data_IF_897942743451
#
_entry.id   IF_897942743451
#
_cell.length_a   1.000
_cell.length_b   1.000
_cell.length_c   1.000
_cell.angle_alpha   90.00
_cell.angle_beta   90.00
_cell.angle_gamma   90.00
#
_symmetry.space_group_name_H-M   'P 1'
#
loop_
_entity.id
_entity.type
_entity.pdbx_description
1 polymer ?
#
# COMPACT_ATOMS: atom_id res chain seq x y z
N UNK A 1 36.27 9.74 -7.39
CA UNK A 1 36.06 8.65 -7.21
C UNK A 1 36.20 8.82 -7.60
N UNK A 2 36.11 9.02 -7.28
CA UNK A 2 35.29 8.57 -7.06
C UNK A 2 35.59 7.85 -6.34
N UNK A 3 35.66 8.20 -6.36
CA UNK A 3 35.87 7.88 -6.76
C UNK A 3 36.08 7.07 -6.25
N UNK A 4 35.95 7.57 -6.64
CA UNK A 4 35.77 6.37 -6.22
C UNK A 4 35.62 6.21 -6.36
N UNK A 5 36.18 6.94 -6.40
CA UNK A 5 36.28 5.94 -6.46
C UNK A 5 36.31 5.71 -5.99
N UNK A 6 36.79 5.77 -6.05
CA UNK A 6 37.75 5.32 -5.25
C UNK A 6 38.08 5.63 -5.72
N UNK A 7 38.56 6.78 -4.88
CA UNK A 7 38.98 7.05 -4.88
C UNK A 7 39.70 6.89 -5.12
N UNK A 8 40.63 7.09 -5.31
CA UNK A 8 40.98 6.78 -5.30
C UNK A 8 41.71 5.77 -4.52
N UNK A 9 42.64 6.51 -4.74
CA UNK A 9 42.47 5.95 -3.95
C UNK A 9 41.28 5.79 -3.75
N UNK A 10 41.78 5.74 -3.94
CA UNK A 10 41.24 5.75 -3.56
C UNK A 10 39.78 5.96 -2.74
N UNK A 11 39.85 6.29 -3.35
CA UNK A 11 38.27 6.35 -2.50
C UNK A 11 36.75 5.76 -2.32
N UNK A 12 38.01 4.42 -1.56
CA UNK A 12 36.54 3.40 -1.68
C UNK A 12 35.42 4.42 -0.24
N UNK A 13 35.97 4.84 0.48
CA UNK A 13 35.47 5.34 1.59
C UNK A 13 34.33 6.39 0.74
N UNK A 14 34.60 7.39 -0.24
CA UNK A 14 33.73 7.86 -0.68
C UNK A 14 32.97 7.16 -1.20
N UNK A 15 32.89 6.34 -1.98
CA UNK A 15 32.14 5.38 -2.95
C UNK A 15 30.90 5.01 -2.12
N UNK A 16 31.49 4.38 -0.80
CA UNK A 16 30.14 3.67 0.10
C UNK A 16 29.31 4.91 0.51
N UNK A 17 29.73 5.79 0.98
CA UNK A 17 29.53 6.97 0.97
C UNK A 17 28.23 7.44 0.62
N UNK A 18 28.18 7.51 -0.53
CA UNK A 18 27.80 7.69 -2.09
C UNK A 18 26.62 7.03 -2.22
N UNK A 19 26.84 5.61 -2.03
CA UNK A 19 26.18 4.58 -2.33
C UNK A 19 24.49 4.91 -1.41
N UNK A 20 25.56 4.48 -0.17
CA UNK A 20 24.31 4.58 0.98
C UNK A 20 23.36 5.71 1.11
N UNK A 21 23.93 6.81 0.21
CA UNK A 21 23.41 8.26 0.32
C UNK A 21 22.03 8.07 -0.24
N UNK A 22 22.71 7.42 -1.98
CA UNK A 22 21.40 6.84 -2.54
C UNK A 22 20.32 5.89 -2.40
N UNK A 23 20.35 5.02 -1.40
CA UNK A 23 19.80 4.32 -0.63
C UNK A 23 18.71 5.23 0.60
N UNK A 24 19.22 6.01 0.86
CA UNK A 24 18.48 7.30 1.51
C UNK A 24 17.58 7.74 0.79
N UNK A 25 17.73 8.15 -0.71
CA UNK A 25 17.12 9.15 -1.33
C UNK A 25 15.59 8.44 -1.07
N UNK A 26 15.84 6.68 -1.32
CA UNK A 26 14.72 6.07 -2.31
C UNK A 26 13.75 6.24 -0.35
N UNK A 27 12.93 6.61 -0.63
CA UNK A 27 11.21 6.44 0.88
C UNK A 27 10.30 5.82 -0.02
N UNK A 28 9.93 5.10 -0.92
CA UNK A 28 9.20 4.40 -1.12
C UNK A 28 8.41 4.96 -1.98
N UNK A 29 7.12 3.69 -2.18
CA UNK A 29 6.06 4.49 -2.96
C UNK A 29 5.03 5.12 -2.29
N UNK A 30 4.11 6.10 -3.05
CA UNK A 30 2.94 6.70 -2.66
C UNK A 30 1.68 5.66 -3.58
N UNK A 31 0.71 6.09 -2.70
CA UNK A 31 -0.40 5.60 -3.66
C UNK A 31 -1.23 6.47 -4.25
N UNK A 32 -1.91 6.49 -5.40
CA UNK A 32 -2.79 7.43 -5.67
C UNK A 32 -3.80 7.19 -6.65
N UNK A 33 -4.82 7.93 -6.71
CA UNK A 33 -5.82 7.24 -6.62
C UNK A 33 -6.93 8.44 -7.15
N UNK A 34 -7.45 8.27 -8.18
CA UNK A 34 -8.75 8.95 -8.78
C UNK A 34 -10.13 8.52 -9.49
N UNK A 35 -11.03 8.90 -9.81
CA UNK A 35 -12.01 8.79 -10.51
C UNK A 35 -13.51 8.71 -9.54
N UNK A 36 -14.34 7.67 -9.92
CA UNK A 36 -15.17 7.95 -9.07
C UNK A 36 -15.27 7.56 -7.44
N UNK A 37 -15.87 8.45 -7.10
CA UNK A 37 -15.34 8.69 -4.57
C UNK A 37 -16.66 8.30 -4.19
N UNK A 38 -18.28 8.30 -4.69
CA UNK A 38 -19.45 8.00 -3.94
C UNK A 38 -19.38 6.90 -2.96
N UNK A 39 -18.84 6.00 -2.98
CA UNK A 39 -18.86 5.18 -2.39
C UNK A 39 -17.76 4.89 -1.33
N UNK A 40 -16.48 5.96 -1.40
CA UNK A 40 -15.29 6.09 -0.78
C UNK A 40 -14.45 5.11 -1.13
N UNK A 41 -14.59 4.54 -2.27
CA UNK A 41 -13.40 4.06 -2.61
C UNK A 41 -11.89 4.31 -3.68
N UNK A 42 -11.85 6.23 -3.29
CA UNK A 42 -10.58 6.60 -3.29
C UNK A 42 -10.02 6.74 -2.03
N UNK A 43 -10.58 6.63 -0.51
CA UNK A 43 -9.88 6.16 0.26
C UNK A 43 -9.65 7.90 0.80
N UNK A 44 -10.25 9.23 0.19
CA UNK A 44 -9.84 10.40 0.52
C UNK A 44 -10.72 11.17 1.95
N UNK A 45 -11.56 10.07 2.71
CA UNK A 45 -11.89 10.41 4.07
C UNK A 45 -12.92 11.52 3.34
N UNK A 46 -13.31 11.53 2.07
CA UNK A 46 -14.96 12.01 1.66
C UNK A 46 -15.54 10.97 0.72
N UNK A 47 -16.84 11.22 -0.15
CA UNK A 47 -17.22 10.80 -1.32
C UNK A 47 -17.18 11.69 -3.38
N UNK A 48 -16.64 12.81 -2.22
CA UNK A 48 -16.05 13.39 -3.57
C UNK A 48 -15.28 13.20 -5.15
N UNK A 49 -15.64 12.85 -6.15
CA UNK A 49 -15.05 12.35 -7.19
C UNK A 49 -13.81 13.12 -7.48
N UNK A 50 -12.79 12.68 -8.19
CA UNK A 50 -11.43 13.20 -8.29
C UNK A 50 -11.44 12.75 -10.10
N UNK A 51 -11.19 14.05 -10.51
CA UNK A 51 -10.94 13.95 -11.73
C UNK A 51 -8.96 14.02 -12.05
N UNK A 52 -8.22 14.02 -11.18
CA UNK A 52 -6.65 13.88 -10.81
C UNK A 52 -6.13 13.20 -9.96
N UNK A 53 -4.89 12.56 -10.01
CA UNK A 53 -4.87 11.62 -9.24
C UNK A 53 -4.30 12.69 -8.08
N UNK A 54 -4.06 12.00 -6.54
CA UNK A 54 -4.39 12.38 -5.04
C UNK A 54 -4.14 11.33 -4.66
N UNK A 55 -3.37 11.86 -3.47
CA UNK A 55 -3.25 10.90 -2.47
C UNK A 55 -4.48 10.11 -1.60
N UNK A 56 -4.10 9.22 -0.68
CA UNK A 56 -5.24 8.93 -0.54
C UNK A 56 -5.15 9.62 1.38
N UNK A 57 -6.35 9.72 2.16
CA UNK A 57 -6.14 10.27 3.73
C UNK A 57 -4.87 9.98 4.53
N UNK A 58 -5.22 8.87 4.40
CA UNK A 58 -3.46 7.62 5.20
C UNK A 58 -2.27 8.16 4.58
N UNK A 59 -1.77 8.52 3.71
CA UNK A 59 -0.48 9.07 2.86
C UNK A 59 -0.18 7.72 3.25
N UNK A 60 1.58 8.02 3.34
CA UNK A 60 2.46 7.58 3.59
C UNK A 60 2.96 7.17 2.30
N UNK A 61 4.69 6.34 2.16
CA UNK A 61 5.12 6.04 1.39
C UNK A 61 5.77 4.46 1.17
N UNK A 62 4.93 3.56 2.06
CA UNK A 62 5.27 2.26 2.19
C UNK A 62 4.03 1.51 1.42
N UNK A 63 3.30 1.94 0.44
CA UNK A 63 2.57 0.84 -0.30
C UNK A 63 3.04 0.08 -1.43
N UNK A 64 2.78 -1.17 -1.24
CA UNK A 64 3.49 -1.77 -2.22
C UNK A 64 2.83 -2.62 -3.18
N UNK A 65 1.65 -2.97 -2.91
CA UNK A 65 0.83 -3.50 -4.11
C UNK A 65 -0.95 -2.98 -4.10
N UNK A 66 -1.62 -2.54 -5.27
CA UNK A 66 -3.06 -1.95 -5.15
C UNK A 66 -3.70 -2.63 -6.06
N UNK A 67 -5.06 -3.34 -5.76
CA UNK A 67 -6.06 -3.64 -6.25
C UNK A 67 -7.64 -3.12 -6.60
N UNK A 68 -8.22 -2.38 -7.89
CA UNK A 68 -9.50 -2.05 -7.42
C UNK A 68 -10.12 -2.78 -7.70
N UNK A 69 -11.64 -2.76 -6.80
CA UNK A 69 -12.66 -3.72 -7.32
C UNK A 69 -14.03 -2.80 -7.52
N UNK A 70 -14.94 -3.69 -7.52
CA UNK A 70 -16.71 -2.27 -8.85
C UNK A 70 -16.52 -1.14 -7.55
N UNK A 71 -16.48 -1.29 -6.74
CA UNK A 71 -16.75 0.31 -5.85
C UNK A 71 -15.93 -0.05 -4.19
N UNK A 72 -14.91 -0.75 -4.13
CA UNK A 72 -13.84 -0.69 -3.14
C UNK A 72 -12.47 -1.02 -3.60
N UNK A 73 -11.29 -0.68 -3.06
CA UNK A 73 -10.34 -0.63 -3.41
C UNK A 73 -9.41 -1.51 -1.96
N UNK A 74 -8.43 -2.20 -2.05
CA UNK A 74 -7.66 -3.07 -1.44
C UNK A 74 -6.15 -2.78 -1.88
N UNK A 75 -5.25 -2.61 -1.19
CA UNK A 75 -3.55 -2.44 -1.04
C UNK A 75 -2.96 -2.94 0.22
N UNK A 76 -1.58 -3.26 -0.27
CA UNK A 76 -0.77 -4.42 0.62
C UNK A 76 0.72 -3.00 0.78
N UNK A 77 1.15 -2.96 1.84
CA UNK A 77 2.38 -2.29 2.57
C UNK A 77 3.19 -3.36 2.68
N UNK A 78 4.30 -2.55 2.50
CA UNK A 78 5.90 -3.31 2.78
C UNK A 78 5.77 -3.84 3.44
N UNK A 79 4.93 -3.99 5.09
CA UNK A 79 5.12 -4.09 6.08
C UNK A 79 4.19 -5.73 6.28
N UNK A 80 3.68 -6.03 4.55
CA UNK A 80 2.61 -7.19 4.68
C UNK A 80 1.33 -6.98 5.01
N UNK A 81 0.98 -5.73 5.71
CA UNK A 81 -0.39 -5.52 5.93
C UNK A 81 -1.15 -5.23 4.93
N UNK A 82 -2.62 -5.71 4.92
CA UNK A 82 -3.70 -5.48 3.87
C UNK A 82 -4.26 -4.47 4.42
N UNK A 83 -5.22 -3.35 3.54
CA UNK A 83 -5.64 -1.98 3.72
C UNK A 83 -6.78 -2.07 2.72
N UNK A 84 -7.94 -2.11 3.13
CA UNK A 84 -9.11 -2.17 2.45
C UNK A 84 -9.98 -0.88 2.36
N UNK A 85 -10.75 -0.50 1.44
CA UNK A 85 -11.93 0.80 2.14
C UNK A 85 -12.69 0.84 0.60
N UNK A 86 -14.11 1.39 1.18
CA UNK A 86 -14.87 1.86 -0.64
C UNK A 86 -16.21 1.36 0.51
N UNK A 87 -16.88 0.64 -0.18
CA UNK A 87 -18.70 0.45 -0.81
C UNK A 87 -18.15 -1.10 0.49
N UNK A 88 -19.59 -1.33 1.51
CA UNK A 88 -18.94 -2.72 2.13
C UNK A 88 -20.34 -3.18 2.48
N UNK A 89 -21.32 -2.92 1.82
CA UNK A 89 -22.94 -3.49 1.70
C UNK A 89 -22.97 -4.78 2.56
N UNK A 90 -22.02 -5.84 1.13
CA UNK A 90 -22.35 -7.39 1.81
C UNK A 90 -20.93 -7.60 2.82
N UNK A 91 -20.50 -6.66 2.76
CA UNK A 91 -19.21 -6.94 4.14
C UNK A 91 -17.84 -7.57 3.41
N UNK A 92 -17.63 -7.35 1.87
CA UNK A 92 -16.73 -7.12 1.44
C UNK A 92 -15.07 -6.63 1.90
N UNK A 93 -15.30 -5.78 2.80
CA UNK A 93 -14.22 -5.22 3.44
C UNK A 93 -13.44 -5.96 4.53
N UNK A 94 -14.27 -7.24 4.61
CA UNK A 94 -13.55 -7.96 5.53
C UNK A 94 -13.25 -7.60 6.93
N UNK A 95 -14.57 -6.45 7.61
CA UNK A 95 -13.92 -5.70 8.35
C UNK A 95 -14.96 -6.27 9.52
N UNK A 96 -15.57 -7.09 9.56
CA UNK A 96 -16.67 -8.16 10.49
C UNK A 96 -17.82 -6.69 10.78
N UNK A 97 -17.98 -6.32 9.56
CA UNK A 97 -19.02 -5.16 9.42
C UNK A 97 -19.69 -5.44 8.23
N UNK A 98 -20.84 -4.44 8.22
CA UNK A 98 -20.76 -3.47 6.37
C UNK A 98 -20.94 -2.24 6.56
N UNK A 99 -20.24 -2.01 7.26
CA UNK A 99 -20.02 0.10 7.49
C UNK A 99 -19.08 0.06 6.37
N UNK A 100 -19.37 1.20 5.29
CA UNK A 100 -18.82 1.76 4.72
C UNK A 100 -17.47 2.64 5.08
N UNK A 101 -15.79 2.81 4.32
CA UNK A 101 -14.63 3.04 4.90
C UNK A 101 -14.25 4.05 3.82
N UNK A 102 -14.64 5.53 4.34
CA UNK A 102 -13.63 6.43 3.08
C UNK A 102 -12.29 6.83 3.41
N UNK A 103 -11.63 5.66 4.34
CA UNK A 103 -10.19 5.70 4.33
C UNK A 103 -9.62 3.88 4.94
N UNK A 104 -8.61 4.20 4.14
CA UNK A 104 -7.51 2.60 4.38
C UNK A 104 -7.68 2.25 5.92
N UNK A 105 -8.44 1.20 5.86
CA UNK A 105 -8.73 0.47 7.62
C UNK A 105 -7.92 -1.22 6.83
N UNK A 106 -7.37 -1.81 8.05
CA UNK A 106 -7.14 -3.19 8.12
C UNK A 106 -8.43 -3.95 8.18
N UNK A 107 -8.21 -5.28 8.10
CA UNK A 107 -9.36 -6.17 8.05
C UNK A 107 -9.25 -6.37 9.32
N UNK A 108 -10.54 -7.15 9.55
CA UNK A 108 -11.09 -8.27 10.80
C UNK A 108 -9.72 -9.24 11.07
N UNK A 109 -9.46 -9.73 10.21
CA UNK A 109 -8.17 -10.91 10.28
C UNK A 109 -6.77 -10.31 10.67
N UNK A 110 -6.51 -9.44 10.36
CA UNK A 110 -5.02 -8.45 10.59
C UNK A 110 -4.35 -9.32 10.11
N UNK A 111 -2.82 -9.34 10.61
CA UNK A 111 -1.98 -9.96 9.90
C UNK A 111 -0.48 -8.93 9.52
N UNK A 112 0.50 -9.29 9.28
CA UNK A 112 1.51 -9.05 8.82
C UNK A 112 2.04 -9.41 7.67
N UNK A 113 1.24 -10.82 7.00
CA UNK A 113 1.97 -11.80 5.90
C UNK A 113 1.16 -11.81 4.81
N UNK A 114 0.21 -10.69 4.64
CA UNK A 114 -0.15 -11.15 2.95
C UNK A 114 0.45 -10.44 2.32
N UNK A 115 0.24 -11.15 1.12
CA UNK A 115 0.85 -11.45 -0.24
C UNK A 115 0.66 -10.69 -1.51
N UNK A 116 -0.79 -10.62 -1.27
CA UNK A 116 -1.68 -10.62 -2.65
C UNK A 116 -3.35 -10.73 -2.32
N UNK A 117 -3.56 -9.49 -3.06
CA UNK A 117 -5.02 -9.32 -2.77
C UNK A 117 -5.61 -8.49 -4.62
N UNK A 118 -6.88 -8.97 -4.17
CA UNK A 118 -7.89 -8.87 -5.56
C UNK A 118 -9.30 -8.20 -5.60
N UNK A 119 -9.47 -7.22 -5.76
CA UNK A 119 -10.77 -6.96 -5.75
C UNK A 119 -12.12 -7.28 -6.77
N UNK A 120 -12.88 -8.10 -6.24
CA UNK A 120 -13.89 -7.71 -7.34
C UNK A 120 -15.38 -7.34 -7.19
N UNK A 121 -16.11 -7.36 -8.33
CA UNK A 121 -17.10 -6.52 -8.14
C UNK A 121 -17.85 -6.53 -6.92
N UNK A 122 -18.20 -7.16 -6.04
CA UNK A 122 -18.86 -7.49 -4.88
C UNK A 122 -17.99 -8.15 -3.87
N UNK A 123 -16.70 -8.79 -3.96
CA UNK A 123 -16.19 -9.56 -2.97
C UNK A 123 -14.92 -9.18 -3.49
N UNK A 124 -14.03 -9.77 -2.15
CA UNK A 124 -12.17 -9.47 -1.94
C UNK A 124 -11.98 -10.87 -2.10
N UNK A 125 -10.49 -11.29 -2.05
CA UNK A 125 -9.74 -12.36 -2.08
C UNK A 125 -8.31 -11.86 -1.98
N UNK A 126 -8.21 -13.12 -1.31
CA UNK A 126 -6.64 -12.53 -1.02
C UNK A 126 -5.73 -13.97 -0.57
N UNK A 127 -4.59 -13.58 -0.48
CA UNK A 127 -3.56 -14.76 -0.26
C UNK A 127 -2.75 -14.15 1.09
N UNK A 128 -2.30 -15.49 1.89
CA UNK A 128 -1.12 -15.06 2.99
C UNK A 128 -0.61 -16.00 3.26
N UNK A 129 0.67 -15.66 3.70
CA UNK A 129 1.64 -17.02 4.21
C UNK A 129 1.08 -17.16 5.18
N UNK A 130 1.59 -18.66 5.12
CA UNK A 130 1.55 -19.46 6.34
C UNK A 130 2.43 -19.55 7.16
N UNK A 131 2.96 -19.21 8.42
CA UNK A 131 4.01 -19.59 8.75
C UNK A 131 4.22 -21.00 9.60
N UNK A 132 5.49 -21.79 9.06
CA UNK A 132 5.43 -23.05 9.75
C UNK A 132 6.87 -23.59 10.43
N UNK A 133 6.94 -22.24 10.91
CA UNK A 133 8.71 -22.03 12.06
C UNK A 133 8.34 -22.88 13.19
N UNK A 134 6.63 -22.84 13.50
CA UNK A 134 6.69 -24.04 14.87
C UNK A 134 6.81 -25.10 15.15
N UNK A 135 7.05 -25.68 13.84
CA UNK A 135 7.11 -27.61 13.85
C UNK A 135 8.25 -27.51 13.33
#
# INVERSE_FOLDING_TARGET
MPNQFLSPEGDLENYFVDEYWLIDQYVGDQLWTWGQNAQGQLGTNDTTDRSTPVTTFAGGTDWKQVSGGGSHTTAIKTDGTLWIWGWNDFGLLGTNDTTQRNTPVTTFAGGTNWKQVAGGSSHTIAIQSVDFTGF
#
